data_IF_802340145744
#
_entry.id   IF_802340145744
#
_cell.length_a   1.000
_cell.length_b   1.000
_cell.length_c   1.000
_cell.angle_alpha   90.00
_cell.angle_beta   90.00
_cell.angle_gamma   90.00
#
_symmetry.space_group_name_H-M   'P 1'
#
loop_
_entity.id
_entity.type
_entity.pdbx_description
1 polymer ?
#
# COMPACT_ATOMS: atom_id res chain seq x y z
N UNK A 1 -3.28 -30.67 36.68
CA UNK A 1 -3.60 -31.87 36.39
C UNK A 1 -5.21 -31.36 35.52
N UNK A 2 -5.49 -31.02 34.41
CA UNK A 2 -6.61 -30.83 33.86
C UNK A 2 -7.15 -32.00 33.54
N UNK A 3 -7.93 -32.44 34.12
CA UNK A 3 -9.19 -33.64 34.11
C UNK A 3 -9.34 -33.74 32.64
N UNK A 4 -8.76 -34.98 31.83
CA UNK A 4 -9.96 -34.85 30.57
C UNK A 4 -11.14 -35.70 30.54
N UNK A 5 -11.98 -34.87 31.10
CA UNK A 5 -13.73 -35.64 30.54
C UNK A 5 -13.17 -35.40 29.04
N UNK A 6 -13.89 -36.24 28.63
CA UNK A 6 -13.44 -36.31 27.05
C UNK A 6 -14.26 -35.50 25.98
N UNK A 7 -13.61 -34.86 25.94
CA UNK A 7 -13.46 -33.51 24.51
C UNK A 7 -14.00 -33.65 23.28
N UNK A 8 -14.36 -35.39 22.87
CA UNK A 8 -14.59 -36.14 21.93
C UNK A 8 -15.45 -36.72 22.20
N UNK A 9 -16.54 -37.10 21.13
CA UNK A 9 -17.69 -38.56 20.85
C UNK A 9 -17.75 -38.49 19.48
N UNK A 10 -17.45 -40.50 19.42
CA UNK A 10 -17.41 -40.78 18.26
C UNK A 10 -19.01 -40.72 17.65
N UNK A 11 -18.93 -40.77 16.65
CA UNK A 11 -20.05 -41.07 15.79
C UNK A 11 -20.50 -42.61 15.52
N UNK A 12 -21.51 -42.86 14.62
CA UNK A 12 -21.88 -44.08 14.05
C UNK A 12 -20.53 -44.48 12.73
N UNK A 13 -20.19 -45.79 12.83
CA UNK A 13 -19.39 -45.95 11.85
C UNK A 13 -20.10 -46.28 10.63
N UNK A 14 -19.38 -45.80 9.19
CA UNK A 14 -19.55 -46.56 8.02
C UNK A 14 -19.23 -47.73 7.35
N UNK A 15 -19.86 -48.05 6.33
CA UNK A 15 -19.66 -49.56 6.13
C UNK A 15 -18.22 -49.79 5.85
N UNK A 16 -16.96 -48.86 5.91
CA UNK A 16 -15.73 -48.94 5.73
C UNK A 16 -14.99 -49.00 6.70
N UNK A 17 -15.87 -49.29 8.46
CA UNK A 17 -15.13 -48.89 9.85
C UNK A 17 -14.50 -48.26 9.90
N UNK A 18 -14.46 -46.64 9.32
CA UNK A 18 -14.63 -45.21 9.52
C UNK A 18 -15.38 -44.89 10.45
N UNK A 19 -14.87 -45.25 12.02
CA UNK A 19 -15.89 -43.90 12.94
C UNK A 19 -15.64 -42.54 13.13
N UNK A 20 -16.16 -41.67 12.98
CA UNK A 20 -16.01 -40.30 12.67
C UNK A 20 -15.58 -39.51 14.13
N UNK A 21 -14.68 -39.06 14.44
CA UNK A 21 -14.82 -38.32 15.92
C UNK A 21 -14.84 -36.31 15.81
N UNK A 22 -16.12 -36.11 16.66
CA UNK A 22 -16.52 -34.68 16.77
C UNK A 22 -15.34 -34.37 18.14
N UNK A 23 -15.09 -32.98 18.23
CA UNK A 23 -14.39 -32.62 19.13
C UNK A 23 -15.31 -31.35 19.32
N UNK A 24 -15.08 -31.28 20.61
CA UNK A 24 -15.51 -30.31 21.58
C UNK A 24 -17.52 -29.77 21.24
N UNK A 25 -18.06 -30.81 20.90
CA UNK A 25 -19.71 -30.90 20.63
C UNK A 25 -19.57 -30.06 18.53
N UNK A 26 -18.42 -29.96 17.72
CA UNK A 26 -18.87 -29.85 16.48
C UNK A 26 -19.70 -30.48 15.69
N UNK A 27 -20.71 -29.67 15.06
CA UNK A 27 -21.07 -30.31 14.05
C UNK A 27 -20.49 -31.01 12.62
N UNK A 28 -19.37 -30.94 12.42
CA UNK A 28 -18.82 -31.33 11.69
C UNK A 28 -17.36 -32.16 12.26
N UNK A 29 -17.07 -33.78 11.83
CA UNK A 29 -15.99 -34.39 12.37
C UNK A 29 -15.10 -33.52 12.48
N UNK A 30 -13.93 -33.94 13.16
CA UNK A 30 -12.43 -33.53 13.04
C UNK A 30 -11.43 -34.20 12.51
N UNK A 31 -12.37 -35.71 11.93
CA UNK A 31 -11.63 -36.57 11.25
C UNK A 31 -12.48 -38.14 11.29
N UNK A 32 -11.31 -39.27 11.28
CA UNK A 32 -12.16 -40.56 11.34
C UNK A 32 -11.03 -41.48 11.92
N UNK A 33 -11.46 -42.63 12.82
CA UNK A 33 -10.92 -43.51 13.10
C UNK A 33 -11.15 -44.87 12.85
N UNK A 34 -10.16 -45.50 12.25
CA UNK A 34 -10.21 -46.68 11.61
C UNK A 34 -9.18 -47.55 12.53
N UNK A 35 -10.27 -49.29 12.75
CA UNK A 35 -9.10 -50.29 13.01
C UNK A 35 -8.49 -51.27 11.82
N UNK A 36 -7.39 -50.94 11.20
CA UNK A 36 -7.02 -51.34 10.16
C UNK A 36 -6.80 -53.54 10.65
N UNK A 37 -6.68 -53.41 11.40
CA UNK A 37 -6.44 -55.11 12.01
C UNK A 37 -5.07 -55.38 12.79
N UNK A 38 -4.44 -56.48 11.96
CA UNK A 38 -3.42 -56.88 12.57
C UNK A 38 -1.85 -56.21 13.12
N UNK A 39 -1.26 -55.95 13.90
CA UNK A 39 -0.20 -55.35 13.92
C UNK A 39 -0.35 -54.40 15.96
N UNK A 40 0.49 -53.95 16.43
CA UNK A 40 0.99 -53.54 17.53
C UNK A 40 -0.20 -51.93 17.57
N UNK A 41 -0.24 -51.39 16.30
CA UNK A 41 -0.60 -50.14 16.02
C UNK A 41 -1.54 -50.35 15.33
N UNK A 42 -2.75 -51.39 15.69
CA UNK A 42 -4.07 -51.46 14.94
C UNK A 42 -5.08 -50.52 14.72
N UNK A 43 -4.71 -49.26 14.99
CA UNK A 43 -6.00 -48.06 15.40
C UNK A 43 -5.40 -46.66 14.21
N UNK A 44 -5.82 -46.15 13.07
CA UNK A 44 -5.89 -45.35 12.39
C UNK A 44 -6.45 -43.69 12.41
N UNK A 45 -5.89 -43.51 12.47
CA UNK A 45 -6.65 -41.49 12.82
C UNK A 45 -6.10 -41.21 11.89
N UNK A 46 -7.27 -39.98 10.16
CA UNK A 46 -7.38 -39.44 9.57
C UNK A 46 -7.86 -37.93 9.95
N UNK A 47 -7.16 -37.18 9.88
CA UNK A 47 -8.25 -35.81 9.67
C UNK A 47 -8.80 -35.25 8.80
N UNK A 48 -9.78 -34.31 9.09
CA UNK A 48 -10.55 -33.44 8.36
C UNK A 48 -10.04 -33.31 7.32
N UNK A 49 -9.66 -33.03 5.42
CA UNK A 49 -8.83 -32.14 4.61
C UNK A 49 -7.32 -32.57 4.77
N UNK A 50 -7.02 -33.93 5.45
CA UNK A 50 -5.31 -34.06 5.41
C UNK A 50 -5.08 -35.53 4.20
N UNK A 51 -6.02 -35.59 3.29
CA UNK A 51 -5.79 -35.97 2.04
C UNK A 51 -5.29 -37.19 1.96
N UNK A 52 -5.66 -38.28 2.82
CA UNK A 52 -4.97 -39.97 3.46
C UNK A 52 -3.81 -39.71 4.18
N UNK A 53 -3.00 -38.53 4.79
CA UNK A 53 -2.22 -38.63 5.60
C UNK A 53 -2.71 -38.92 6.66
N UNK A 54 -2.59 -39.86 7.54
CA UNK A 54 -2.84 -40.25 8.56
C UNK A 54 -1.39 -41.10 9.83
N UNK A 55 -2.27 -41.29 10.83
CA UNK A 55 -1.37 -41.94 11.30
C UNK A 55 -1.57 -43.07 12.48
N UNK A 56 -0.72 -44.29 12.62
CA UNK A 56 -1.10 -45.43 13.47
C UNK A 56 -1.25 -45.53 14.88
N UNK A 57 -1.98 -46.08 15.97
CA UNK A 57 -1.94 -45.85 17.50
C UNK A 57 -2.33 -47.36 17.81
N UNK A 58 -1.93 -47.71 19.07
CA UNK A 58 -2.19 -48.59 19.72
C UNK A 58 -3.45 -49.03 20.00
N UNK A 59 -4.33 -47.94 20.38
CA UNK A 59 -5.72 -47.37 21.62
C UNK A 59 -6.73 -46.72 20.02
N UNK A 60 -8.15 -46.95 19.89
CA UNK A 60 -8.91 -46.18 19.58
C UNK A 60 -9.31 -45.00 20.22
N UNK A 61 -8.87 -45.00 21.41
CA UNK A 61 -8.99 -43.80 22.38
C UNK A 61 -7.72 -42.68 21.81
N UNK A 62 -6.31 -43.33 22.36
CA UNK A 62 -5.24 -42.84 21.57
C UNK A 62 -4.94 -41.99 19.98
N UNK A 63 -6.09 -42.82 19.28
CA UNK A 63 -6.70 -42.12 17.85
C UNK A 63 -7.05 -40.79 17.68
N UNK A 64 -8.15 -41.13 18.69
CA UNK A 64 -9.25 -39.75 18.39
C UNK A 64 -8.75 -38.79 19.45
N UNK A 65 -7.53 -39.09 20.37
CA UNK A 65 -7.22 -37.95 21.47
C UNK A 65 -5.71 -37.41 19.98
N UNK A 66 -5.42 -37.65 19.26
CA UNK A 66 -4.72 -37.46 17.80
C UNK A 66 -5.71 -36.57 16.88
N UNK A 67 -6.44 -36.47 17.27
CA UNK A 67 -7.49 -35.01 16.60
C UNK A 67 -7.71 -34.88 17.00
N UNK A 68 -7.81 -34.62 18.28
CA UNK A 68 -8.22 -33.44 19.64
C UNK A 68 -6.79 -32.72 19.80
N UNK A 69 -5.65 -33.15 19.41
CA UNK A 69 -4.49 -32.50 19.40
C UNK A 69 -4.32 -31.34 18.40
N UNK A 70 -4.70 -32.02 17.04
CA UNK A 70 -4.85 -31.52 15.87
C UNK A 70 -5.62 -30.40 15.60
N UNK A 71 -7.32 -30.51 16.55
CA UNK A 71 -7.84 -29.39 16.55
C UNK A 71 -7.48 -28.47 16.87
N UNK A 72 -6.55 -28.57 18.24
CA UNK A 72 -5.79 -27.59 19.44
C UNK A 72 -4.86 -27.15 18.74
N UNK A 73 -3.84 -27.79 17.79
CA UNK A 73 -3.31 -27.18 16.98
C UNK A 73 -3.31 -26.03 16.47
N UNK A 74 -4.47 -26.61 15.18
CA UNK A 74 -4.84 -25.54 14.28
C UNK A 74 -5.44 -24.31 14.53
N UNK A 75 -6.68 -24.67 15.80
CA UNK A 75 -7.22 -23.24 16.59
C UNK A 75 -5.88 -22.45 17.29
N UNK A 76 -4.76 -23.12 17.60
CA UNK A 76 -3.77 -22.36 18.09
C UNK A 76 -3.14 -21.68 17.18
N UNK A 77 -2.81 -22.36 16.13
CA UNK A 77 -2.59 -20.98 14.92
C UNK A 77 -3.14 -20.86 14.38
N UNK A 78 -4.32 -20.79 14.07
CA UNK A 78 -5.67 -19.50 13.54
C UNK A 78 -5.27 -18.29 14.52
N UNK A 79 -5.20 -18.73 15.90
CA UNK A 79 -5.11 -17.15 17.02
C UNK A 79 -3.98 -16.73 17.03
N UNK A 80 -2.78 -17.36 16.45
CA UNK A 80 -1.38 -17.00 16.18
C UNK A 80 -1.33 -16.19 15.11
N UNK A 81 -2.07 -16.84 13.64
CA UNK A 81 -1.54 -15.96 12.58
C UNK A 81 -2.95 -14.38 12.54
N UNK A 82 -4.07 -14.71 13.36
CA UNK A 82 -5.19 -13.71 13.83
C UNK A 82 -4.40 -12.51 14.33
N UNK A 83 -3.52 -13.03 15.23
CA UNK A 83 -2.33 -12.25 16.10
C UNK A 83 -2.06 -10.99 15.12
N UNK A 84 -1.00 -12.25 14.10
CA UNK A 84 0.05 -11.79 13.25
C UNK A 84 -0.52 -10.62 12.34
N UNK A 85 -1.33 -11.20 11.56
CA UNK A 85 -2.44 -10.43 10.74
C UNK A 85 -2.81 -9.06 11.35
N UNK A 86 -3.00 -8.30 12.86
CA UNK A 86 -3.61 -7.84 13.61
C UNK A 86 -2.26 -6.93 13.35
N UNK A 87 -1.57 -7.06 14.19
CA UNK A 87 -0.36 -6.96 14.50
C UNK A 87 0.29 -5.77 13.11
N UNK A 88 0.33 -6.49 12.14
CA UNK A 88 0.64 -6.30 10.54
C UNK A 88 -0.50 -5.28 10.34
N UNK A 89 -1.20 -5.02 10.24
CA UNK A 89 -2.82 -3.68 10.07
C UNK A 89 -2.04 -2.45 10.95
N UNK A 90 -1.94 -2.69 12.21
CA UNK A 90 -1.62 -1.77 13.27
C UNK A 90 -0.14 -1.14 12.68
N UNK A 91 0.89 -2.04 12.47
CA UNK A 91 2.03 -1.08 11.79
C UNK A 91 1.74 -0.31 10.96
N UNK A 92 0.99 -0.98 9.15
CA UNK A 92 0.36 -0.09 8.41
C UNK A 92 0.70 1.64 8.36
N UNK A 93 -0.35 1.26 9.56
CA UNK A 93 -0.79 3.28 10.30
C UNK A 93 0.65 3.68 11.12
N UNK A 94 1.45 2.73 11.81
CA UNK A 94 2.33 3.43 12.35
C UNK A 94 3.73 4.05 11.84
N UNK A 95 3.91 5.75 11.51
CA UNK A 95 5.04 6.06 11.04
C UNK A 95 6.14 5.96 12.21
N UNK A 96 7.43 5.43 12.08
CA UNK A 96 8.65 5.44 12.51
C UNK A 96 9.05 7.08 13.59
N UNK A 97 9.02 7.70 14.64
CA UNK A 97 8.98 8.83 15.23
C UNK A 97 9.86 10.05 14.57
N UNK A 98 9.02 11.17 14.16
CA UNK A 98 9.42 12.06 13.43
C UNK A 98 9.32 11.89 12.31
N UNK A 99 8.64 11.23 11.47
CA UNK A 99 8.20 10.89 10.45
C UNK A 99 6.45 10.65 10.16
N UNK A 100 5.93 10.68 9.26
CA UNK A 100 4.30 10.74 8.95
C UNK A 100 4.29 9.77 7.45
N UNK A 101 2.88 8.92 7.56
CA UNK A 101 2.76 8.74 6.45
C UNK A 101 2.19 9.64 5.44
N UNK A 102 2.68 9.96 4.23
CA UNK A 102 1.47 10.54 3.06
C UNK A 102 1.09 10.04 1.98
N UNK A 103 -0.24 10.20 1.08
CA UNK A 103 -0.15 9.36 -0.07
C UNK A 103 0.73 10.38 -1.20
N UNK A 104 0.40 9.81 -2.39
CA UNK A 104 1.44 10.15 -3.58
C UNK A 104 0.78 11.61 -4.18
N UNK A 105 -0.83 11.34 -4.21
CA UNK A 105 -1.28 12.62 -4.45
C UNK A 105 -0.84 14.30 -3.86
N UNK A 106 -0.75 13.96 -2.60
CA UNK A 106 0.61 14.90 -0.95
C UNK A 106 1.24 14.81 -1.48
N UNK A 107 2.82 14.06 -2.13
CA UNK A 107 3.98 14.30 -2.17
C UNK A 107 3.63 15.11 -3.64
N UNK A 108 3.03 14.69 -4.86
CA UNK A 108 2.89 15.61 -5.88
C UNK A 108 2.53 16.84 -5.88
N UNK A 109 1.17 17.11 -4.62
CA UNK A 109 0.87 18.53 -4.52
C UNK A 109 1.41 19.63 -4.05
N UNK A 110 2.31 19.26 -2.81
CA UNK A 110 3.12 19.69 -1.80
C UNK A 110 4.40 19.99 -2.51
N UNK A 111 5.16 18.80 -3.32
CA UNK A 111 6.05 18.91 -3.89
C UNK A 111 7.36 18.33 -2.77
N UNK A 112 6.71 17.78 -2.27
CA UNK A 112 7.62 16.93 -1.16
C UNK A 112 9.35 16.04 -2.15
N UNK A 113 10.34 16.58 -1.59
CA UNK A 113 11.61 16.24 -2.45
C UNK A 113 11.90 15.07 -1.54
N UNK A 114 11.97 14.83 -0.45
CA UNK A 114 12.37 13.89 0.33
C UNK A 114 11.60 13.31 1.00
N UNK A 115 11.33 11.68 0.25
CA UNK A 115 10.89 11.07 0.78
C UNK A 115 11.51 9.53 1.12
N UNK A 116 10.83 8.36 2.29
CA UNK A 116 11.39 7.55 2.18
C UNK A 116 10.40 6.16 1.35
N UNK A 117 9.89 5.94 0.03
CA UNK A 117 9.03 5.12 -0.31
C UNK A 117 9.09 3.57 0.70
N UNK A 118 8.10 3.06 0.68
CA UNK A 118 8.19 1.01 1.02
C UNK A 118 8.65 0.74 -0.16
N UNK A 119 9.66 -0.22 0.52
CA UNK A 119 10.51 -0.68 -0.39
C UNK A 119 10.25 -1.99 -0.42
N UNK A 120 9.71 -2.95 0.50
CA UNK A 120 8.79 -3.95 0.16
C UNK A 120 7.73 -4.25 1.09
N UNK A 121 6.73 -4.27 0.37
CA UNK A 121 5.12 -4.25 0.91
C UNK A 121 4.36 -6.07 0.33
N UNK A 122 4.92 -6.69 1.49
CA UNK A 122 4.37 -8.30 1.39
C UNK A 122 2.45 -7.76 1.84
N UNK A 123 1.34 -8.81 0.90
CA UNK A 123 0.56 -9.19 1.80
C UNK A 123 0.43 -9.65 3.11
N UNK A 124 -1.14 -9.19 3.91
CA UNK A 124 -1.23 -9.72 4.83
C UNK A 124 -1.59 -10.90 5.08
N UNK A 125 -2.17 -11.23 4.20
CA UNK A 125 -2.78 -13.10 4.23
C UNK A 125 -2.83 -13.17 2.99
N UNK A 126 -1.83 -14.33 2.42
CA UNK A 126 -1.29 -15.06 1.44
C UNK A 126 -0.96 -14.23 0.17
N UNK A 127 -1.12 -13.59 -1.09
CA UNK A 127 -0.69 -13.46 -2.04
C UNK A 127 -1.33 -12.19 -2.71
N UNK A 128 -2.32 -11.97 -1.88
CA UNK A 128 -3.22 -11.20 -2.76
C UNK A 128 -4.21 -10.06 -1.74
N UNK A 129 -4.69 -9.02 -2.08
CA UNK A 129 -5.39 -8.00 -0.71
C UNK A 129 -4.70 -6.98 -0.22
N UNK A 130 -5.01 -6.93 1.24
CA UNK A 130 -4.03 -5.89 1.73
C UNK A 130 -2.81 -5.95 1.97
N UNK A 131 -1.99 -5.25 1.89
CA UNK A 131 -0.30 -5.02 2.32
C UNK A 131 -0.24 -4.43 3.14
N UNK A 132 0.91 -4.61 3.93
CA UNK A 132 1.76 -3.53 5.14
C UNK A 132 2.87 -3.30 4.55
N UNK A 133 4.08 -1.97 5.26
CA UNK A 133 4.99 -1.57 4.99
C UNK A 133 6.06 -2.65 5.58
N UNK A 134 6.46 -3.94 4.72
CA UNK A 134 7.31 -4.45 5.51
C UNK A 134 8.78 -3.61 6.02
N UNK A 135 9.12 -3.23 5.32
CA UNK A 135 10.41 -2.16 4.95
C UNK A 135 10.28 -1.00 4.17
N UNK A 136 11.39 0.10 4.18
CA UNK A 136 11.38 1.39 3.58
C UNK A 136 12.91 1.40 3.36
N UNK A 137 13.16 2.05 1.76
CA UNK A 137 14.40 2.71 1.46
C UNK A 137 14.94 2.68 3.20
N UNK A 138 15.97 2.53 3.29
CA UNK A 138 16.97 3.10 4.51
C UNK A 138 17.48 4.32 4.32
N UNK A 139 17.35 5.11 3.46
CA UNK A 139 18.08 6.88 3.23
C UNK A 139 16.85 7.43 2.86
N UNK A 140 16.34 8.71 2.62
CA UNK A 140 15.91 9.09 2.19
C UNK A 140 16.03 9.73 0.57
N UNK A 141 15.28 9.21 -0.64
CA UNK A 141 15.60 9.61 -1.45
C UNK A 141 15.03 10.76 -2.06
N UNK A 142 15.68 11.44 -3.21
CA UNK A 142 15.71 12.83 -3.35
C UNK A 142 14.67 13.01 -4.90
N UNK A 143 13.02 12.68 -4.65
CA UNK A 143 12.49 12.70 -5.88
C UNK A 143 12.85 13.71 -6.61
N UNK A 144 12.61 13.36 -8.43
CA UNK A 144 13.23 14.17 -9.19
C UNK A 144 12.08 13.84 -10.20
N UNK A 145 10.90 12.87 -10.04
CA UNK A 145 9.60 12.53 -10.67
C UNK A 145 8.79 11.87 -10.15
N UNK A 146 7.39 12.01 -10.26
CA UNK A 146 6.40 11.09 -10.64
C UNK A 146 5.34 11.04 -11.16
N UNK A 147 4.93 9.37 -12.09
CA UNK A 147 4.31 9.72 -12.34
C UNK A 147 3.05 8.67 -12.70
N UNK A 148 2.22 9.08 -12.41
CA UNK A 148 0.58 7.94 -12.14
C UNK A 148 0.09 7.44 -13.72
N UNK A 149 -0.19 6.20 -13.56
CA UNK A 149 -0.42 5.98 -14.97
C UNK A 149 -1.72 5.31 -14.56
N UNK A 150 -2.49 5.02 -15.72
CA UNK A 150 -4.07 5.00 -16.27
C UNK A 150 -4.43 3.38 -15.13
N UNK A 151 -3.15 2.88 -15.06
CA UNK A 151 -3.91 1.53 -14.43
C UNK A 151 -3.86 1.57 -12.85
N UNK A 152 -3.52 2.70 -12.22
CA UNK A 152 -3.50 2.89 -11.51
C UNK A 152 -1.93 3.12 -10.44
N UNK A 153 -1.00 2.61 -11.44
CA UNK A 153 0.36 2.46 -10.94
C UNK A 153 1.17 3.40 -10.88
N UNK A 154 1.82 3.82 -9.80
CA UNK A 154 2.69 4.82 -10.05
C UNK A 154 4.75 4.63 -10.17
N UNK A 155 4.60 5.22 -10.81
CA UNK A 155 6.34 5.51 -11.39
C UNK A 155 7.42 6.64 -10.59
N UNK A 156 8.26 6.18 -9.72
CA UNK A 156 8.77 7.30 -9.33
C UNK A 156 10.32 7.25 -9.54
N UNK A 157 11.07 8.03 -10.31
CA UNK A 157 12.33 8.35 -10.05
C UNK A 157 12.64 9.40 -9.17
N UNK A 158 14.66 9.27 -9.00
CA UNK A 158 15.15 10.45 -8.14
C UNK A 158 16.27 9.90 -8.05
N UNK A 159 17.11 10.19 -6.96
CA UNK A 159 18.39 9.76 -6.43
C UNK A 159 18.78 9.56 -5.14
N UNK A 160 19.23 8.36 -4.79
CA UNK A 160 19.53 7.65 -3.47
C UNK A 160 21.03 8.47 -3.23
N UNK A 161 21.52 8.91 -1.71
CA UNK A 161 22.43 9.27 -1.37
C UNK A 161 23.29 8.57 -1.90
N UNK A 162 25.11 9.29 -1.91
CA UNK A 162 26.28 8.57 -2.43
C UNK A 162 26.43 8.39 -4.10
N UNK A 163 26.85 7.91 -4.15
CA UNK A 163 27.55 7.84 -5.40
C UNK A 163 26.39 6.43 -6.27
N UNK A 164 25.31 6.28 -5.86
CA UNK A 164 24.44 5.26 -6.88
C UNK A 164 24.12 5.56 -7.94
N UNK A 165 23.69 4.38 -8.31
CA UNK A 165 22.39 4.42 -10.13
C UNK A 165 21.56 5.23 -9.38
N UNK A 166 20.69 6.04 -10.78
CA UNK A 166 19.06 7.00 -10.62
C UNK A 166 18.53 5.52 -9.67
N UNK A 167 17.44 5.97 -8.33
CA UNK A 167 16.33 5.57 -8.26
C UNK A 167 15.25 5.34 -9.35
N UNK A 168 14.60 4.35 -9.18
CA UNK A 168 13.17 3.94 -9.97
C UNK A 168 12.55 3.15 -9.37
N UNK A 169 11.22 3.08 -8.87
CA UNK A 169 10.55 2.36 -8.17
C UNK A 169 9.29 2.57 -8.97
N UNK A 170 8.45 1.02 -9.32
CA UNK A 170 7.09 1.12 -10.30
C UNK A 170 6.40 0.31 -9.13
N UNK A 171 5.05 0.51 -8.38
CA UNK A 171 4.21 0.39 -7.70
C UNK A 171 3.07 0.12 -8.45
N UNK A 172 2.61 -1.10 -8.27
CA UNK A 172 1.62 -1.57 -8.08
C UNK A 172 0.02 -0.41 -7.61
N UNK A 173 -1.21 -0.78 -8.16
CA UNK A 173 -2.11 -0.09 -7.47
C UNK A 173 -2.54 -0.37 -5.56
N UNK A 174 -2.38 -1.71 -5.17
CA UNK A 174 -2.13 -2.25 -3.84
C UNK A 174 -0.45 -1.26 -2.56
N UNK A 175 0.43 -1.37 -3.64
CA UNK A 175 1.45 -0.67 -3.10
C UNK A 175 1.26 1.03 -3.33
N UNK A 176 0.73 1.17 -4.03
CA UNK A 176 0.82 2.48 -4.48
C UNK A 176 -0.03 3.41 -3.05
N UNK A 177 -1.53 2.76 -2.66
CA UNK A 177 -2.08 2.88 -1.25
C UNK A 177 -1.32 3.00 0.30
N UNK A 178 0.25 2.65 -0.12
CA UNK A 178 0.63 2.44 1.21
C UNK A 178 1.36 4.21 1.40
N UNK A 179 1.40 4.85 0.44
CA UNK A 179 2.25 5.83 -0.05
C UNK A 179 3.59 5.60 0.68
N UNK A 180 4.37 6.70 1.18
CA UNK A 180 4.96 6.69 1.38
C UNK A 180 5.61 7.86 2.56
N UNK A 181 6.89 7.10 3.62
CA UNK A 181 7.17 8.31 4.90
C UNK A 181 7.93 9.71 4.77
N UNK A 182 7.11 11.11 5.24
CA UNK A 182 7.65 11.93 4.63
C UNK A 182 8.49 12.51 6.21
N UNK A 183 9.26 13.54 6.52
CA UNK A 183 9.40 13.73 8.10
C UNK A 183 8.46 15.20 7.99
N UNK A 184 8.52 14.76 9.55
CA UNK A 184 6.76 15.87 10.05
C UNK A 184 7.15 17.16 10.14
N UNK A 185 8.89 17.54 9.98
CA UNK A 185 8.69 18.80 9.48
C UNK A 185 9.69 19.41 8.29
N UNK A 186 9.02 17.73 7.31
CA UNK A 186 9.58 18.39 5.88
C UNK A 186 8.83 19.79 5.33
N UNK A 187 9.59 20.44 4.54
CA UNK A 187 9.47 21.70 4.04
C UNK A 187 8.12 21.66 2.84
N UNK A 188 7.28 22.76 2.78
CA UNK A 188 6.24 22.55 1.91
C UNK A 188 6.21 24.05 1.48
N UNK A 189 5.95 24.49 0.09
CA UNK A 189 5.91 25.48 -0.71
C UNK A 189 4.45 25.82 -0.34
N UNK A 190 3.88 27.17 0.17
CA UNK A 190 2.81 27.26 0.27
C UNK A 190 2.38 28.53 -0.75
N UNK A 191 3.23 29.66 -0.90
CA UNK A 191 2.43 30.57 -1.35
C UNK A 191 3.67 31.61 -2.57
N UNK A 192 3.59 31.82 -3.29
CA UNK A 192 4.40 32.79 -4.16
C UNK A 192 4.65 34.55 -3.67
N UNK A 193 4.26 34.88 -2.79
CA UNK A 193 4.38 36.10 -2.32
C UNK A 193 3.14 36.29 -0.40
N UNK A 194 4.20 36.43 0.08
CA UNK A 194 3.42 36.82 1.82
C UNK A 194 4.75 37.15 2.58
N UNK A 195 4.14 38.07 3.60
CA UNK A 195 5.49 38.63 4.77
C UNK A 195 6.14 37.31 5.64
N UNK A 196 6.97 36.91 5.82
CA UNK A 196 7.84 36.34 6.30
C UNK A 196 7.91 36.74 7.59
N UNK A 197 7.53 35.52 8.65
CA UNK A 197 7.01 35.98 10.33
C UNK A 197 8.51 35.87 10.89
N UNK A 198 9.63 35.56 10.20
CA UNK A 198 10.87 35.32 10.77
C UNK A 198 11.62 36.86 10.62
N UNK A 199 11.38 37.41 9.52
CA UNK A 199 12.21 38.82 8.91
C UNK A 199 11.47 39.42 8.28
N UNK A 200 10.17 39.42 8.37
CA UNK A 200 9.81 40.45 8.03
C UNK A 200 9.58 40.72 6.55
N UNK A 201 10.42 39.97 5.58
CA UNK A 201 10.52 40.29 4.23
C UNK A 201 9.33 39.48 3.29
N UNK A 202 8.77 39.90 2.26
CA UNK A 202 7.99 39.63 1.39
C UNK A 202 9.14 38.85 0.24
N UNK A 203 8.17 37.57 -0.35
CA UNK A 203 8.36 36.49 -0.65
C UNK A 203 7.82 35.48 -0.99
N UNK A 204 8.17 34.34 -1.48
CA UNK A 204 7.64 33.01 -1.52
C UNK A 204 7.74 32.64 0.15
N UNK A 205 6.87 31.65 0.71
CA UNK A 205 6.60 31.33 1.98
C UNK A 205 6.70 29.85 1.73
N UNK A 206 7.27 29.38 2.81
CA UNK A 206 7.26 27.90 2.87
C UNK A 206 6.65 27.03 4.39
N UNK A 207 6.10 26.47 4.93
CA UNK A 207 5.73 25.58 5.66
C UNK A 207 6.82 24.65 5.95
N UNK A 208 7.04 24.71 7.61
CA UNK A 208 7.78 23.23 8.25
C UNK A 208 7.01 23.26 9.21
N UNK A 209 5.98 22.19 9.57
CA UNK A 209 5.26 21.54 10.96
C UNK A 209 4.55 23.00 10.64
N UNK A 210 4.72 23.65 11.87
CA UNK A 210 3.73 24.40 12.24
C UNK A 210 4.34 26.24 11.95
N UNK A 211 5.53 26.39 11.59
CA UNK A 211 6.19 27.43 10.95
C UNK A 211 5.39 27.75 9.69
N UNK A 212 5.96 28.68 9.31
CA UNK A 212 5.97 29.98 8.35
C UNK A 212 7.33 30.58 8.41
N UNK A 213 7.66 30.88 6.60
CA UNK A 213 8.87 31.55 6.50
C UNK A 213 9.06 31.29 5.22
N UNK A 214 10.20 32.61 5.19
CA UNK A 214 10.69 32.70 3.54
C UNK A 214 11.97 31.74 3.59
N UNK A 215 12.23 31.68 2.63
CA UNK A 215 13.49 30.67 1.95
C UNK A 215 14.70 30.66 2.95
N UNK A 216 14.78 31.74 2.86
CA UNK A 216 15.97 32.10 3.84
C UNK A 216 15.97 31.27 5.43
N UNK A 217 14.97 31.58 6.00
CA UNK A 217 14.10 31.47 7.32
C UNK A 217 13.85 29.85 7.73
N UNK A 218 13.26 29.24 6.31
CA UNK A 218 13.31 28.11 6.48
C UNK A 218 14.43 26.73 6.74
N UNK A 219 14.78 27.41 5.80
CA UNK A 219 16.75 26.47 5.39
C UNK A 219 17.05 26.69 6.92
N UNK A 220 17.31 28.01 7.40
CA UNK A 220 17.98 28.31 8.19
C UNK A 220 17.56 27.33 9.98
N UNK A 221 16.32 27.50 9.98
CA UNK A 221 15.18 26.81 11.08
C UNK A 221 15.27 25.22 11.08
N UNK A 222 15.90 24.72 9.68
CA UNK A 222 15.87 23.30 9.14
C UNK A 222 17.23 22.69 9.17
N UNK A 223 18.23 24.06 9.17
CA UNK A 223 19.56 23.34 8.71
C UNK A 223 19.87 22.92 7.74
N UNK A 224 19.67 23.31 6.45
CA UNK A 224 19.57 23.10 5.27
C UNK A 224 19.95 23.95 4.47
N UNK A 225 20.33 23.56 3.00
CA UNK A 225 20.23 24.67 1.96
C UNK A 225 18.87 25.12 0.89
N UNK A 226 18.92 26.07 1.03
CA UNK A 226 17.84 27.21 0.45
C UNK A 226 17.70 26.18 -1.17
N UNK A 227 18.55 25.81 -1.51
CA UNK A 227 18.26 24.89 -2.87
C UNK A 227 17.82 23.52 -2.54
N UNK A 228 17.55 22.96 -1.46
CA UNK A 228 17.04 22.12 -0.49
C UNK A 228 15.64 21.88 -0.41
N UNK A 229 15.24 23.62 -0.78
CA UNK A 229 13.47 23.75 -0.28
C UNK A 229 12.93 23.25 -1.48
N UNK A 230 11.53 22.67 -1.49
CA UNK A 230 10.69 22.65 -2.59
C UNK A 230 10.79 24.11 -3.79
N UNK A 231 11.18 23.74 -4.92
CA UNK A 231 10.73 25.23 -5.78
C UNK A 231 9.56 26.08 -5.55
N UNK A 232 10.20 27.18 -5.90
CA UNK A 232 9.05 28.33 -5.48
C UNK A 232 8.12 28.16 -7.06
N UNK A 233 8.37 28.07 -8.02
CA UNK A 233 7.49 27.97 -9.12
C UNK A 233 6.16 27.30 -8.62
N UNK A 234 5.59 28.50 -8.19
CA UNK A 234 3.81 27.58 -7.59
C UNK A 234 3.29 26.94 -9.32
N UNK A 235 2.91 25.76 -9.44
CA UNK A 235 2.05 25.07 -10.26
C UNK A 235 1.06 26.34 -9.84
N UNK A 236 0.37 27.49 -10.27
CA UNK A 236 -0.41 28.39 -10.28
C UNK A 236 -1.78 28.43 -9.53
N UNK A 237 -1.74 28.49 -8.80
CA UNK A 237 -3.50 28.75 -7.55
C UNK A 237 -4.07 29.89 -8.92
N UNK A 238 -3.52 30.14 -9.99
CA UNK A 238 -3.96 31.01 -11.17
C UNK A 238 -5.10 29.95 -12.05
N UNK A 239 -5.57 29.67 -11.17
CA UNK A 239 -7.06 28.91 -12.10
C UNK A 239 -6.36 27.99 -12.85
N UNK A 240 -4.94 27.17 -12.67
CA UNK A 240 -4.73 25.80 -13.57
C UNK A 240 -5.66 24.96 -12.81
N UNK A 241 -6.12 23.96 -13.86
CA UNK A 241 -6.88 22.62 -12.55
C UNK A 241 -6.02 21.56 -12.54
N UNK A 242 -5.71 20.99 -11.38
CA UNK A 242 -5.32 19.70 -11.02
C UNK A 242 -5.72 18.60 -11.74
N UNK A 243 -5.25 18.43 -12.45
CA UNK A 243 -5.76 16.98 -13.41
C UNK A 243 -5.60 15.51 -12.64
N UNK A 244 -6.12 14.60 -12.73
CA UNK A 244 -6.31 13.55 -12.23
C UNK A 244 -6.43 12.10 -13.32
N UNK A 245 -5.67 11.10 -13.04
CA UNK A 245 -5.56 9.64 -13.94
C UNK A 245 -7.73 9.97 -14.07
N UNK A 246 -8.10 9.40 -15.16
CA UNK A 246 -9.52 9.09 -15.35
C UNK A 246 -10.48 10.66 -15.66
N UNK A 247 -10.30 12.11 -15.16
CA UNK A 247 -10.42 13.29 -15.56
C UNK A 247 -10.75 13.18 -16.99
N UNK A 248 -11.65 13.74 -17.45
CA UNK A 248 -12.11 14.48 -18.87
C UNK A 248 -11.65 16.05 -18.94
N UNK A 249 -11.56 15.67 -19.91
CA UNK A 249 -10.90 17.12 -20.66
C UNK A 249 -11.44 17.67 -21.91
N UNK A 250 -11.61 18.33 -22.45
CA UNK A 250 -12.00 18.79 -23.80
C UNK A 250 -10.80 19.71 -24.51
N UNK A 251 -10.61 19.54 -25.67
CA UNK A 251 -9.70 20.41 -26.64
C UNK A 251 -10.38 21.73 -26.73
N UNK A 252 -10.17 22.59 -27.15
CA UNK A 252 -11.21 24.00 -27.90
C UNK A 252 -10.40 23.65 -28.95
N UNK A 253 -10.58 23.26 -30.18
CA UNK A 253 -9.75 23.72 -31.78
C UNK A 253 -9.50 24.13 -31.81
N UNK A 254 -7.91 24.79 -32.41
CA UNK A 254 -6.72 25.43 -32.48
C UNK A 254 -7.39 25.80 -34.15
N UNK A 255 -8.49 25.66 -34.68
CA UNK A 255 -9.37 26.52 -35.86
C UNK A 255 -10.26 26.74 -35.40
N UNK A 256 -10.93 28.22 -34.98
CA UNK A 256 -12.66 28.14 -34.88
C UNK A 256 -13.54 28.27 -36.27
N UNK A 257 -13.21 27.31 -36.37
CA UNK A 257 -14.42 26.19 -37.06
C UNK A 257 -15.74 26.47 -36.37
N UNK A 258 -16.51 27.30 -36.09
CA UNK A 258 -18.18 26.93 -35.45
C UNK A 258 -18.80 26.11 -35.71
N UNK A 259 -18.50 24.88 -36.58
CA UNK A 259 -19.10 23.74 -36.28
C UNK A 259 -18.46 22.34 -36.32
N UNK A 260 -17.19 22.76 -35.38
CA UNK A 260 -16.24 21.46 -35.22
C UNK A 260 -17.16 21.29 -33.28
N UNK A 261 -17.51 20.30 -33.20
CA UNK A 261 -17.73 19.66 -31.88
C UNK A 261 -16.74 19.77 -30.95
N UNK A 262 -16.47 20.07 -29.73
CA UNK A 262 -14.93 19.90 -28.79
C UNK A 262 -14.65 18.63 -28.24
N UNK A 263 -13.64 18.14 -28.76
CA UNK A 263 -13.48 17.08 -28.74
C UNK A 263 -12.61 16.65 -27.37
N UNK A 264 -14.09 15.57 -26.69
CA UNK A 264 -13.80 15.12 -24.99
C UNK A 264 -12.48 13.93 -25.28
N UNK A 265 -12.15 14.41 -24.19
CA UNK A 265 -10.77 13.11 -23.51
C UNK A 265 -10.52 12.61 -22.31
N UNK A 266 -10.20 11.42 -22.08
CA UNK A 266 -9.70 11.12 -20.94
C UNK A 266 -8.02 11.08 -20.33
N UNK A 267 -8.08 11.89 -19.18
CA UNK A 267 -6.41 11.56 -18.88
C UNK A 267 -6.52 10.62 -18.51
N UNK A 268 -5.39 9.96 -18.90
CA UNK A 268 -4.84 8.60 -19.04
C UNK A 268 -3.56 8.41 -18.23
N UNK A 269 -2.31 9.25 -18.38
CA UNK A 269 -1.45 9.67 -16.92
C UNK A 269 -0.96 10.94 -16.59
N UNK A 270 -0.76 11.13 -15.78
CA UNK A 270 -0.08 12.31 -15.32
C UNK A 270 1.87 12.03 -14.76
N UNK A 271 2.11 13.24 -15.35
CA UNK A 271 3.82 13.50 -14.88
C UNK A 271 4.24 14.50 -14.03
N UNK A 272 4.56 14.61 -13.04
CA UNK A 272 5.01 15.53 -12.11
C UNK A 272 6.60 15.72 -11.92
N UNK A 273 6.99 16.57 -12.42
CA UNK A 273 8.49 16.69 -12.29
C UNK A 273 8.84 17.61 -10.49
N UNK A 274 9.54 17.44 -9.97
CA UNK A 274 9.31 17.14 -8.61
C UNK A 274 10.32 18.55 -8.54
N UNK A 275 11.24 19.31 -9.07
CA UNK A 275 12.57 20.13 -8.75
C UNK A 275 11.96 21.81 -9.87
N UNK A 276 11.19 20.56 -10.86
CA UNK A 276 10.97 22.15 -11.90
C UNK A 276 9.46 22.49 -11.63
N UNK A 277 8.66 21.57 -10.84
CA UNK A 277 7.29 21.65 -10.32
C UNK A 277 6.44 22.26 -11.59
N UNK A 278 6.49 21.25 -12.35
CA UNK A 278 5.68 21.10 -13.82
C UNK A 278 4.83 19.60 -13.83
N UNK A 279 3.82 20.43 -14.29
CA UNK A 279 2.68 18.99 -14.42
C UNK A 279 2.60 18.34 -16.03
N UNK A 280 2.63 17.36 -16.72
CA UNK A 280 2.10 16.92 -17.51
C UNK A 280 0.75 15.98 -17.81
N UNK A 281 0.02 16.12 -18.83
CA UNK A 281 -0.91 14.95 -18.54
C UNK A 281 -1.04 14.72 -20.10
N UNK A 282 -1.11 12.99 -20.21
CA UNK A 282 -1.78 12.55 -21.40
C UNK A 282 -3.38 12.46 -21.23
N UNK A 283 -3.81 12.74 -22.73
CA UNK A 283 -4.77 12.38 -23.20
C UNK A 283 -5.35 11.82 -23.62
N UNK A 284 -6.44 10.71 -23.96
CA UNK A 284 -7.00 9.89 -24.73
C UNK A 284 -8.41 10.27 -25.65
N UNK A 285 -8.12 10.92 -26.51
CA UNK A 285 -9.62 11.09 -27.03
C UNK A 285 -10.35 10.04 -27.64
N UNK A 286 -9.60 9.15 -28.19
CA UNK A 286 -10.42 7.62 -28.45
C UNK A 286 -10.12 7.33 -29.82
N UNK A 287 -9.66 8.17 -30.82
CA UNK A 287 -9.50 8.10 -32.23
C UNK A 287 -8.02 8.50 -33.18
N UNK A 288 -7.03 9.12 -32.02
CA UNK A 288 -5.85 9.63 -33.17
C UNK A 288 -4.66 8.94 -32.51
N UNK A 289 -3.75 8.24 -33.01
CA UNK A 289 -2.64 8.20 -32.71
C UNK A 289 -1.94 9.66 -32.61
N UNK A 290 -0.72 10.11 -32.24
CA UNK A 290 -0.29 9.72 -30.53
C UNK A 290 -0.64 10.44 -29.45
N UNK A 291 -0.64 9.91 -28.24
CA UNK A 291 -0.90 10.31 -26.75
C UNK A 291 -0.46 11.69 -27.01
N UNK A 292 -0.91 12.68 -26.91
CA UNK A 292 -0.27 14.36 -26.68
C UNK A 292 0.23 14.74 -24.84
N UNK A 293 1.24 14.80 -25.04
CA UNK A 293 1.41 15.28 -23.55
C UNK A 293 0.99 17.18 -23.47
N UNK A 294 0.18 17.37 -22.70
CA UNK A 294 -0.17 18.35 -22.36
C UNK A 294 0.18 19.73 -21.74
N UNK A 295 0.92 20.89 -21.47
CA UNK A 295 0.96 21.56 -20.25
C UNK A 295 -0.49 21.40 -19.26
N UNK A 296 -0.15 21.48 -18.16
CA UNK A 296 -1.81 21.36 -17.22
C UNK A 296 -2.65 22.91 -17.41
N UNK A 297 -2.29 23.64 -17.89
CA UNK A 297 -3.01 25.17 -18.44
C UNK A 297 -4.05 24.46 -19.32
N UNK A 298 -4.62 22.93 -19.30
CA UNK A 298 -6.26 23.28 -20.17
C UNK A 298 -7.11 23.87 -20.14
N UNK A 299 -8.20 24.32 -20.21
CA UNK A 299 -9.25 25.09 -20.00
C UNK A 299 -10.28 24.00 -19.87
N UNK A 300 -11.39 24.27 -18.54
CA UNK A 300 -12.13 23.23 -17.59
C UNK A 300 -13.27 22.96 -18.73
N UNK A 301 -14.06 21.98 -18.41
CA UNK A 301 -15.38 21.73 -18.54
C UNK A 301 -16.29 22.32 -18.49
N UNK A 302 -17.18 22.82 -18.43
CA UNK A 302 -18.12 23.45 -17.61
C UNK A 302 -19.36 22.18 -17.39
#
# INVERSE_FOLDING_TARGET
MTDTTTRYRYGKPDDRGCTPVYVDGAAEPAGHVRNLGRGTLPWWSEGTGSGGAGSHHATKHEAAERLVRSVDIHAQLDRIFDRIFTDRRHYRTQAPAGWRFVDWTEIEREGYRQVRPVHRAPHIHGDEGERYPDAFADQPVTLTRVTTLHNGCVLVSGTEPGDRPPYVLLMDPAHVKLGALVREREPRYVAPAGECMGCEQDGALYQAGTRLGCASCTAADLGISVTDLPGTTAVADEGEMWWSVGDTVRRKGEIPDENTEPETGRVIETETFIVERTRRVAVDFGDRYPVLWQPAGLTPVE
#
